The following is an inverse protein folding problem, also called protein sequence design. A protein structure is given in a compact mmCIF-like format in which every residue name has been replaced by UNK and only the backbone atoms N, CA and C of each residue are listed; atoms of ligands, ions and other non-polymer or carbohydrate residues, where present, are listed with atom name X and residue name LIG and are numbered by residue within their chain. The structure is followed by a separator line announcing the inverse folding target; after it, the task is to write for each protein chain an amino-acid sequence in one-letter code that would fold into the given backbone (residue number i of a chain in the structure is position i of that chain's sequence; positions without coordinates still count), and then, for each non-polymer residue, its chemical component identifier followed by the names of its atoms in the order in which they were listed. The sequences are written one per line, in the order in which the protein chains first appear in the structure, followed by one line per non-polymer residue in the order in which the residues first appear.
data_IF_672860888856
#
_entry.id   IF_672860888856
#
_cell.length_a   1.000
_cell.length_b   1.000
_cell.length_c   1.000
_cell.angle_alpha   90.00
_cell.angle_beta   90.00
_cell.angle_gamma   90.00
#
_symmetry.space_group_name_H-M   'P 1'
#
loop_
_entity.id
_entity.type
_entity.pdbx_description
1 polymer ?
#
# COMPACT_ATOMS: atom_id res chain seq x y z
N UNK A 1 37.08 39.96 33.13
CA UNK A 1 36.21 39.92 31.62
C UNK A 1 35.76 38.07 31.48
N UNK A 2 34.51 38.13 31.87
CA UNK A 2 34.38 36.30 31.97
C UNK A 2 33.68 35.94 30.41
N UNK A 3 34.50 35.34 29.88
CA UNK A 3 34.45 34.66 27.98
C UNK A 3 32.98 33.58 28.55
N UNK A 4 31.61 34.26 28.32
CA UNK A 4 30.78 33.04 28.04
C UNK A 4 30.57 32.69 26.78
N UNK A 5 31.10 31.31 26.51
CA UNK A 5 31.17 30.45 25.53
C UNK A 5 30.02 30.31 25.25
N UNK A 6 29.16 30.62 24.04
CA UNK A 6 27.58 30.30 23.48
C UNK A 6 27.83 28.91 23.22
N UNK A 7 27.00 28.00 23.78
CA UNK A 7 27.28 26.61 23.52
C UNK A 7 25.90 26.48 23.00
N UNK A 8 26.20 26.07 21.20
CA UNK A 8 25.50 25.94 19.79
C UNK A 8 25.21 24.60 19.85
N UNK A 9 23.90 24.18 20.00
CA UNK A 9 23.50 22.52 19.27
C UNK A 9 23.93 22.56 17.95
N UNK A 10 24.79 21.60 17.27
CA UNK A 10 25.15 21.69 16.15
C UNK A 10 24.33 20.13 15.52
N UNK A 11 23.84 19.80 14.91
CA UNK A 11 23.19 18.49 14.38
C UNK A 11 24.20 18.20 13.28
N UNK A 12 24.39 16.82 13.54
CA UNK A 12 24.82 16.63 11.79
C UNK A 12 23.86 16.15 10.90
N UNK A 13 23.92 16.58 9.70
CA UNK A 13 22.98 16.22 8.60
C UNK A 13 22.98 14.98 8.28
N UNK A 14 23.94 14.16 8.28
CA UNK A 14 24.86 12.99 7.87
C UNK A 14 23.76 12.17 8.93
N UNK A 15 23.18 11.98 9.61
CA UNK A 15 22.30 11.21 10.84
C UNK A 15 23.09 9.80 10.78
N UNK A 16 22.35 8.93 11.66
CA UNK A 16 22.99 7.44 11.69
C UNK A 16 21.66 6.64 11.02
N UNK A 17 22.32 6.15 9.99
CA UNK A 17 21.21 4.95 9.22
C UNK A 17 21.00 3.66 10.17
N UNK A 18 20.37 3.64 11.05
CA UNK A 18 20.05 2.46 11.82
C UNK A 18 18.58 1.71 10.97
N UNK A 19 18.53 1.67 10.30
CA UNK A 19 17.34 0.53 9.25
C UNK A 19 17.06 -1.16 9.59
N UNK A 20 16.41 -1.21 10.89
CA UNK A 20 15.81 -2.52 10.83
C UNK A 20 15.06 -3.32 10.04
N UNK A 21 15.50 -4.45 9.58
CA UNK A 21 14.83 -5.00 8.78
C UNK A 21 13.82 -5.81 8.85
N UNK A 22 12.96 -5.21 8.73
CA UNK A 22 11.06 -5.50 8.75
C UNK A 22 10.67 -7.17 7.79
N UNK A 23 10.05 -7.90 8.46
CA UNK A 23 9.53 -8.91 7.73
C UNK A 23 8.26 -9.09 6.99
N UNK A 24 7.99 -9.61 5.73
CA UNK A 24 6.35 -9.60 5.30
C UNK A 24 5.63 -10.45 6.42
N UNK A 25 4.62 -10.19 6.34
CA UNK A 25 3.31 -11.03 6.75
C UNK A 25 3.25 -12.80 6.05
N UNK A 26 2.93 -13.91 6.60
CA UNK A 26 3.28 -14.76 6.10
C UNK A 26 2.28 -14.93 4.83
N UNK A 27 2.28 -15.55 3.79
CA UNK A 27 1.53 -15.24 2.34
C UNK A 27 0.83 -16.38 2.65
N UNK A 28 -0.47 -16.76 1.80
CA UNK A 28 -1.33 -17.13 1.79
C UNK A 28 -1.17 -18.47 1.04
N UNK A 29 -1.72 -19.54 0.86
CA UNK A 29 -1.03 -20.69 0.43
C UNK A 29 -2.82 -20.43 -0.46
N UNK A 30 -3.97 -20.18 -0.44
CA UNK A 30 -4.93 -19.94 -0.93
C UNK A 30 -5.96 -18.76 -1.27
N UNK A 31 -6.85 -18.08 -1.84
CA UNK A 31 -7.48 -17.08 -1.65
C UNK A 31 -8.89 -17.53 -1.54
N UNK A 32 -9.51 -19.00 -1.85
CA UNK A 32 -10.40 -18.96 -1.57
C UNK A 32 -11.17 -18.90 0.26
N UNK A 33 -12.19 -18.26 0.32
CA UNK A 33 -12.50 -18.62 1.90
C UNK A 33 -12.05 -17.36 2.77
N UNK A 34 -10.94 -16.54 1.77
CA UNK A 34 -10.63 -15.22 2.77
C UNK A 34 -11.57 -13.69 2.78
N UNK A 35 -11.54 -13.34 3.89
CA UNK A 35 -11.81 -12.08 4.11
C UNK A 35 -11.07 -10.77 3.13
N UNK A 36 -11.61 -10.18 2.09
CA UNK A 36 -10.50 -9.04 1.26
C UNK A 36 -10.76 -7.61 2.20
N UNK A 37 -10.11 -7.20 2.58
CA UNK A 37 -10.06 -5.56 2.65
C UNK A 37 -9.85 -4.70 1.51
N UNK A 38 -10.25 -3.65 1.68
CA UNK A 38 -10.73 -2.95 0.38
C UNK A 38 -10.13 -1.04 0.72
N UNK A 39 -8.82 -0.81 0.86
CA UNK A 39 -8.37 0.05 1.93
C UNK A 39 -8.15 1.33 0.76
N UNK A 40 -9.78 2.08 0.69
CA UNK A 40 -9.65 3.33 -0.32
C UNK A 40 -9.32 4.34 0.28
N UNK A 41 -7.96 5.03 -0.34
CA UNK A 41 -7.36 6.65 0.03
C UNK A 41 -8.10 7.90 -0.30
N UNK A 42 -9.30 7.68 -0.94
CA UNK A 42 -10.07 8.58 -1.58
C UNK A 42 -9.85 9.33 -2.88
N UNK A 43 -8.83 9.33 -3.07
CA UNK A 43 -8.51 9.67 -4.38
C UNK A 43 -9.35 9.44 -5.49
N UNK A 44 -9.72 10.40 -6.77
CA UNK A 44 -10.44 10.61 -7.58
C UNK A 44 -10.09 9.11 -8.60
N UNK A 45 -11.50 8.72 -8.87
CA UNK A 45 -11.44 6.63 -10.13
C UNK A 45 -10.41 6.20 -8.80
N UNK A 46 -9.94 6.26 -7.72
CA UNK A 46 -9.38 4.91 -6.97
C UNK A 46 -10.58 3.65 -6.60
N UNK A 47 -11.84 4.75 -5.77
CA UNK A 47 -12.40 4.08 -5.72
C UNK A 47 -13.65 3.02 -6.99
N UNK A 48 -13.04 3.75 -8.45
CA UNK A 48 -13.62 2.33 -9.82
C UNK A 48 -12.96 1.34 -9.88
N UNK A 49 -11.44 2.31 -10.16
CA UNK A 49 -10.31 0.24 -9.82
C UNK A 49 -10.59 -0.24 -8.85
N UNK A 50 -10.60 0.17 -7.64
CA UNK A 50 -10.79 -0.94 -6.31
C UNK A 50 -12.29 -1.80 -6.32
N UNK A 51 -13.28 -1.28 -6.54
CA UNK A 51 -14.38 -1.78 -6.69
C UNK A 51 -14.22 -2.59 -8.09
N UNK A 52 -13.60 -2.50 -9.41
CA UNK A 52 -13.59 -3.20 -10.38
C UNK A 52 -12.74 -4.09 -10.16
N UNK A 53 -11.53 -4.24 -9.54
CA UNK A 53 -10.99 -5.20 -8.60
C UNK A 53 -11.59 -6.10 -8.02
N UNK A 54 -12.31 -5.48 -6.93
CA UNK A 54 -13.09 -6.31 -6.31
C UNK A 54 -13.86 -7.64 -6.98
N UNK A 55 -14.59 -7.03 -7.91
CA UNK A 55 -15.62 -7.40 -8.53
C UNK A 55 -14.75 -8.19 -9.80
N UNK A 56 -13.48 -7.91 -10.23
CA UNK A 56 -13.17 -8.83 -11.19
C UNK A 56 -12.37 -9.69 -10.59
N UNK A 57 -11.94 -9.89 -9.47
CA UNK A 57 -11.65 -11.11 -8.51
C UNK A 57 -12.45 -11.81 -7.71
N UNK A 58 -13.92 -11.39 -7.67
CA UNK A 58 -14.38 -12.64 -7.17
C UNK A 58 -15.12 -13.18 -8.12
N UNK A 59 -14.78 -13.46 -9.61
CA UNK A 59 -15.21 -14.25 -11.00
C UNK A 59 -14.15 -15.38 -10.13
N UNK A 60 -13.35 -15.45 -9.87
CA UNK A 60 -12.07 -16.31 -10.13
C UNK A 60 -12.17 -17.04 -8.34
N UNK A 61 -11.96 -16.24 -7.66
CA UNK A 61 -12.00 -16.32 -6.07
C UNK A 61 -13.50 -16.24 -5.28
N UNK A 62 -13.50 -16.90 -4.27
CA UNK A 62 -14.63 -17.16 -3.90
C UNK A 62 -13.86 -16.81 -1.85
N UNK A 63 -14.43 -14.93 -1.95
CA UNK A 63 -14.07 -15.07 -0.88
C UNK A 63 -15.52 -14.77 0.43
N UNK A 64 -14.98 -14.98 0.98
CA UNK A 64 -16.34 -15.50 2.62
C UNK A 64 -16.74 -13.56 3.09
N UNK A 65 -15.58 -12.80 2.73
CA UNK A 65 -16.52 -11.21 3.27
C UNK A 65 -16.05 -10.16 1.91
N UNK A 66 -16.27 -9.46 2.09
CA UNK A 66 -15.56 -8.38 1.34
C UNK A 66 -15.92 -6.95 2.15
N UNK A 67 -14.63 -6.17 2.59
CA UNK A 67 -14.84 -5.40 3.87
C UNK A 67 -14.61 -3.88 2.98
N UNK A 68 -15.37 -2.91 3.13
CA UNK A 68 -14.57 -1.21 2.29
C UNK A 68 -14.09 -0.50 3.27
N UNK A 69 -13.26 0.17 3.54
CA UNK A 69 -12.54 1.33 4.25
C UNK A 69 -12.46 2.40 3.31
N UNK A 70 -12.70 3.58 3.96
CA UNK A 70 -12.11 4.91 3.41
C UNK A 70 -11.90 5.95 3.74
N UNK A 71 -10.40 5.96 3.35
CA UNK A 71 -9.83 7.02 4.48
C UNK A 71 -10.20 8.85 4.51
N UNK A 72 -10.87 9.02 5.58
CA UNK A 72 -11.61 10.17 6.25
C UNK A 72 -11.07 11.56 5.58
N UNK A 73 -9.41 11.73 5.89
CA UNK A 73 -8.49 12.96 5.71
C UNK A 73 -7.72 12.62 4.41
N UNK A 74 -8.30 12.41 3.30
CA UNK A 74 -7.52 12.26 2.00
C UNK A 74 -6.64 11.67 1.72
N UNK A 75 -6.42 11.28 0.87
CA UNK A 75 -4.95 10.39 0.08
C UNK A 75 -4.03 10.82 0.42
N UNK A 76 -3.21 11.87 0.79
CA UNK A 76 -2.03 11.59 1.01
C UNK A 76 -1.52 11.53 3.04
N UNK A 77 -2.51 11.20 3.51
CA UNK A 77 -2.56 10.87 5.06
C UNK A 77 -2.40 9.26 4.94
N UNK A 78 -1.93 8.85 6.48
CA UNK A 78 -2.01 7.56 6.57
C UNK A 78 -3.43 7.13 7.19
N UNK A 79 -3.65 6.07 6.86
CA UNK A 79 -4.80 5.22 7.77
C UNK A 79 -4.91 5.20 9.05
N UNK A 80 -5.92 5.90 9.70
CA UNK A 80 -5.87 5.84 11.14
C UNK A 80 -5.67 4.54 11.70
N UNK A 81 -4.94 4.43 13.21
CA UNK A 81 -4.50 3.22 13.43
C UNK A 81 -5.35 2.45 13.86
N UNK A 82 -6.80 2.69 14.51
CA UNK A 82 -8.24 2.23 14.57
C UNK A 82 -8.68 1.67 13.50
N UNK A 83 -8.08 2.35 12.36
CA UNK A 83 -9.21 1.45 10.80
C UNK A 83 -7.82 0.18 10.52
N UNK A 84 -6.89 0.64 10.56
CA UNK A 84 -5.47 -0.26 10.80
C UNK A 84 -6.20 -1.91 11.28
N UNK A 85 -6.18 -1.05 12.54
CA UNK A 85 -6.81 -2.40 13.86
C UNK A 85 -8.15 -3.26 13.39
N UNK A 86 -9.54 -2.56 12.72
CA UNK A 86 -10.41 -2.79 12.39
C UNK A 86 -10.39 -3.88 10.96
N UNK A 87 -9.07 -3.14 10.49
CA UNK A 87 -9.01 -4.20 9.09
C UNK A 87 -8.43 -5.54 9.23
N UNK A 88 -7.28 -5.35 10.42
CA UNK A 88 -6.37 -6.19 10.99
C UNK A 88 -7.26 -7.73 11.42
N UNK A 89 -8.54 -7.53 12.80
CA UNK A 89 -9.21 -7.93 13.07
C UNK A 89 -10.71 -8.75 12.05
N UNK A 90 -10.74 -8.20 10.94
CA UNK A 90 -11.72 -8.25 10.11
C UNK A 90 -11.81 -8.93 8.32
N UNK A 91 -10.27 -9.31 8.39
CA UNK A 91 -9.99 -9.34 7.12
C UNK A 91 -7.99 -10.19 7.27
N UNK A 92 -8.46 -10.72 6.09
CA UNK A 92 -7.19 -11.72 6.21
C UNK A 92 -6.27 -11.08 5.58
N UNK A 93 -6.31 -10.66 4.31
CA UNK A 93 -5.73 -10.02 3.14
C UNK A 93 -6.22 -8.33 2.83
N UNK A 94 -5.54 -7.76 2.39
CA UNK A 94 -5.62 -5.99 2.01
C UNK A 94 -5.65 -5.85 0.75
N UNK A 95 -6.21 -5.24 -0.55
CA UNK A 95 -6.12 -4.33 -1.17
C UNK A 95 -6.14 -3.04 -1.10
N UNK A 96 -5.24 -1.97 -0.94
CA UNK A 96 -4.57 -0.41 -0.98
C UNK A 96 -4.43 -0.08 -2.52
N UNK A 97 -4.77 1.38 -2.39
CA UNK A 97 -5.00 2.13 -3.67
C UNK A 97 -5.39 3.41 -2.96
N UNK A 98 -4.42 4.60 -3.59
CA UNK A 98 -3.41 4.44 -5.11
C UNK A 98 -2.26 5.25 -4.78
N UNK A 99 -1.24 5.00 -5.16
CA UNK A 99 -0.10 5.82 -5.06
C UNK A 99 0.51 6.28 -6.71
N UNK A 100 0.01 7.03 -7.32
CA UNK A 100 -0.34 7.79 -8.18
C UNK A 100 0.72 9.50 -8.25
N UNK A 101 1.16 9.65 -7.09
CA UNK A 101 1.52 10.73 -6.76
C UNK A 101 2.75 10.88 -5.33
N UNK A 102 3.74 11.52 -5.03
CA UNK A 102 4.16 11.02 -3.78
C UNK A 102 4.01 11.02 -2.56
N UNK A 103 3.37 12.21 -2.45
CA UNK A 103 2.54 12.15 -1.05
C UNK A 103 2.10 10.89 -0.83
N UNK A 104 0.96 10.55 -2.01
CA UNK A 104 -0.11 9.43 -2.10
C UNK A 104 0.57 8.20 -1.71
N UNK A 105 1.67 7.62 -2.94
CA UNK A 105 2.61 6.83 -2.96
C UNK A 105 3.16 6.80 -1.37
N UNK A 106 3.65 7.50 -0.93
CA UNK A 106 4.46 7.77 0.47
C UNK A 106 3.48 7.00 1.44
N UNK A 107 2.57 7.40 1.80
CA UNK A 107 1.36 7.61 2.77
C UNK A 107 0.62 5.51 2.45
N UNK A 108 0.88 5.50 1.03
CA UNK A 108 -0.22 3.90 0.54
C UNK A 108 0.82 2.93 1.11
N UNK A 109 2.47 2.81 0.64
CA UNK A 109 2.92 1.99 1.09
C UNK A 109 3.03 2.08 2.39
N UNK A 110 3.37 3.11 3.49
CA UNK A 110 3.05 3.12 4.70
C UNK A 110 1.64 2.43 5.48
N UNK A 111 0.63 2.45 4.82
CA UNK A 111 -0.71 1.91 5.30
C UNK A 111 -0.01 0.82 4.96
N UNK A 112 0.73 -0.20 3.57
CA UNK A 112 0.47 -1.24 3.35
C UNK A 112 1.97 -1.75 4.42
N UNK A 113 3.01 -1.07 4.70
CA UNK A 113 3.80 -1.64 5.67
C UNK A 113 3.29 -1.86 6.90
N UNK A 114 2.47 -1.35 7.25
CA UNK A 114 1.88 -1.26 8.90
C UNK A 114 0.43 -2.18 9.27
N UNK A 115 0.40 -2.63 7.51
CA UNK A 115 -0.79 -3.78 7.50
C UNK A 115 0.14 -5.11 7.73
N UNK A 116 1.11 -5.62 6.88
CA UNK A 116 2.04 -6.45 6.90
C UNK A 116 2.63 -6.48 8.26
N UNK A 117 3.17 -5.95 9.22
CA UNK A 117 3.46 -5.69 10.87
C UNK A 117 2.43 -6.32 11.75
N UNK A 118 0.96 -6.13 11.50
CA UNK A 118 0.05 -6.60 11.98
C UNK A 118 -0.23 -8.09 11.45
N UNK A 119 0.34 -8.82 10.31
CA UNK A 119 0.17 -9.64 10.48
C UNK A 119 -0.76 -9.81 8.49
N UNK A 120 -1.18 -9.29 7.92
CA UNK A 120 -2.20 -8.82 7.07
C UNK A 120 -1.19 -8.92 5.63
N UNK A 121 -1.45 -9.92 4.95
CA UNK A 121 -0.69 -9.71 3.16
C UNK A 121 -1.30 -8.25 2.25
N UNK A 122 -0.49 -7.62 2.39
CA UNK A 122 -0.97 -6.36 1.64
C UNK A 122 -0.56 -6.16 0.10
N UNK A 123 -1.25 -6.07 -0.59
CA UNK A 123 -1.24 -5.22 -2.11
C UNK A 123 -1.47 -3.80 -2.33
N UNK A 124 -0.65 -3.06 -1.87
CA UNK A 124 -0.34 -1.44 -2.30
C UNK A 124 -0.08 -1.54 -3.68
N UNK A 125 -1.71 -0.91 -4.61
CA UNK A 125 -1.81 -0.36 -5.77
C UNK A 125 -0.68 1.17 -6.19
N UNK A 126 0.11 0.75 -6.78
CA UNK A 126 1.19 2.40 -7.56
C UNK A 126 0.70 2.48 -8.66
N UNK A 127 1.19 3.50 -9.36
CA UNK A 127 1.10 3.67 -10.72
C UNK A 127 2.75 3.45 -11.09
N UNK A 128 3.28 3.21 -12.51
CA UNK A 128 4.28 3.22 -13.04
C UNK A 128 5.48 4.33 -12.67
N UNK A 129 5.01 5.48 -12.92
CA UNK A 129 5.83 6.66 -12.15
C UNK A 129 6.25 6.78 -10.96
N UNK A 130 5.86 5.99 -10.53
CA UNK A 130 6.44 6.01 -8.87
C UNK A 130 6.89 4.40 -8.18
N UNK A 131 7.10 3.93 -9.19
CA UNK A 131 8.28 2.53 -8.83
C UNK A 131 9.19 3.34 -8.28
N UNK A 132 10.31 4.16 -8.63
CA UNK A 132 11.08 4.13 -7.99
C UNK A 132 11.20 4.91 -6.29
N UNK A 133 10.22 5.60 -6.31
CA UNK A 133 9.90 6.42 -5.02
C UNK A 133 8.83 4.93 -3.98
N UNK A 134 8.38 3.86 -4.75
CA UNK A 134 8.49 2.55 -3.97
C UNK A 134 9.56 2.05 -3.36
N UNK A 135 10.88 1.84 -3.94
CA UNK A 135 11.53 1.47 -3.90
C UNK A 135 12.30 1.87 -2.47
N UNK A 136 12.59 3.60 -2.55
CA UNK A 136 13.31 4.04 -1.53
C UNK A 136 12.37 4.51 -0.45
N UNK A 137 10.66 4.01 -0.32
CA UNK A 137 10.42 4.50 0.86
C UNK A 137 10.21 2.62 1.60
N UNK A 138 10.01 2.03 0.65
CA UNK A 138 9.75 0.58 1.28
C UNK A 138 11.04 0.54 1.93
N UNK A 139 12.64 1.05 1.53
CA UNK A 139 13.84 0.14 1.81
C UNK A 139 14.40 1.49 3.01
N UNK A 140 13.80 2.86 3.10
CA UNK A 140 13.82 3.33 4.01
C UNK A 140 12.67 3.04 5.26
N UNK A 141 11.92 2.53 5.33
CA UNK A 141 10.87 2.02 6.57
C UNK A 141 11.80 0.68 6.86
N UNK A 142 12.49 -0.22 6.22
CA UNK A 142 13.26 -0.95 6.62
C UNK A 142 12.29 -2.28 5.72
N UNK A 143 11.36 -2.40 4.73
CA UNK A 143 10.94 -3.88 4.84
C UNK A 143 10.95 -3.65 2.93
N UNK A 144 12.57 -3.82 2.38
CA UNK A 144 12.65 -3.63 0.93
C UNK A 144 11.87 -5.18 0.14
N UNK A 145 11.47 -6.39 1.21
CA UNK A 145 10.69 -7.03 0.39
C UNK A 145 9.13 -6.89 -0.34
N UNK A 146 8.53 -5.72 0.65
CA UNK A 146 7.34 -5.21 -0.13
C UNK A 146 7.12 -5.46 -1.37
N UNK A 147 6.18 -6.04 -2.29
CA UNK A 147 5.64 -6.19 -3.31
C UNK A 147 4.26 -5.23 -3.83
N UNK A 148 4.84 -4.41 -4.67
CA UNK A 148 3.37 -3.22 -4.90
C UNK A 148 2.42 -4.22 -6.62
N UNK A 149 1.41 -3.88 -6.78
CA UNK A 149 0.96 -4.15 -7.65
C UNK A 149 1.22 -2.50 -8.55
N UNK A 150 1.60 -2.88 -9.97
CA UNK A 150 1.94 -1.79 -11.01
C UNK A 150 0.70 -1.94 -11.84
N UNK A 151 0.42 -0.29 -11.82
CA UNK A 151 -0.35 -0.29 -13.24
C UNK A 151 0.18 1.28 -14.21
N UNK A 152 -0.74 1.23 -15.30
CA UNK A 152 -0.49 2.14 -15.88
C UNK A 152 -0.69 3.85 -15.30
N UNK A 153 0.43 4.69 -14.94
CA UNK A 153 -0.24 6.26 -15.11
C UNK A 153 -1.17 6.97 -16.22
N UNK A 154 -2.01 7.89 -16.08
CA UNK A 154 -2.55 8.63 -14.49
C UNK A 154 -3.54 7.46 -13.38
N UNK A 155 -4.06 8.11 -13.20
CA UNK A 155 -5.47 7.20 -12.50
C UNK A 155 -6.36 8.29 -12.20
N UNK A 156 -6.56 9.80 -12.14
CA UNK A 156 -7.32 10.90 -11.83
C UNK A 156 -7.95 10.99 -13.58
N UNK A 157 -7.74 10.96 -14.30
CA UNK A 157 -8.22 11.36 -15.60
C UNK A 157 -8.67 10.32 -16.54
N UNK A 158 -8.74 8.90 -15.96
CA UNK A 158 -8.95 7.91 -17.24
C UNK A 158 -10.46 7.96 -17.69
N UNK A 159 -10.53 7.01 -18.46
CA UNK A 159 -11.63 6.50 -19.26
C UNK A 159 -12.04 5.29 -18.93
N UNK A 160 -13.40 5.05 -18.31
CA UNK A 160 -13.91 3.83 -18.04
C UNK A 160 -13.45 2.69 -18.49
N UNK A 161 -12.75 2.26 -19.80
CA UNK A 161 -12.11 1.47 -20.14
C UNK A 161 -10.74 1.52 -20.24
N UNK A 162 -10.11 2.81 -19.61
CA UNK A 162 -8.93 2.78 -19.63
C UNK A 162 -9.12 2.06 -17.91
N UNK A 163 -10.01 2.05 -17.17
CA UNK A 163 -10.12 1.50 -15.72
C UNK A 163 -10.39 0.17 -15.64
N UNK A 164 -11.04 -0.43 -17.08
CA UNK A 164 -11.13 -1.54 -17.01
C UNK A 164 -9.50 -2.65 -17.49
N UNK A 165 -9.13 -1.99 -18.20
CA UNK A 165 -7.30 -2.29 -18.17
C UNK A 165 -6.83 -2.60 -17.33
N UNK A 166 -6.51 -1.19 -16.35
CA UNK A 166 -5.90 -1.40 -14.84
C UNK A 166 -6.73 -2.64 -13.74
N UNK A 167 -7.56 -2.66 -13.98
CA UNK A 167 -8.79 -3.69 -13.43
C UNK A 167 -7.83 -5.00 -13.59
N UNK A 168 -7.79 -5.23 -14.74
CA UNK A 168 -7.85 -6.47 -15.20
C UNK A 168 -6.15 -7.05 -14.96
N UNK A 169 -4.92 -5.83 -15.04
CA UNK A 169 -3.79 -5.90 -14.61
C UNK A 169 -3.51 -5.97 -13.14
N UNK A 170 -4.78 -5.61 -12.13
CA UNK A 170 -4.50 -5.88 -10.49
C UNK A 170 -5.15 -7.00 -10.24
N UNK A 171 -6.34 -7.80 -11.00
CA UNK A 171 -6.70 -8.58 -10.29
C UNK A 171 -5.99 -9.60 -10.73
N UNK A 172 -4.84 -10.14 -11.19
CA UNK A 172 -3.41 -10.84 -11.63
C UNK A 172 -2.53 -10.35 -10.85
N UNK A 173 -2.02 -9.34 -11.10
CA UNK A 173 -0.89 -8.88 -9.85
C UNK A 173 -0.94 -9.06 -8.36
N UNK A 174 -2.48 -8.82 -7.75
CA UNK A 174 -2.81 -8.92 -6.70
C UNK A 174 -2.82 -9.97 -6.07
N UNK A 175 -3.50 -11.16 -6.36
CA UNK A 175 -2.84 -12.47 -6.43
C UNK A 175 -1.51 -12.65 -6.33
N UNK A 176 -1.18 -12.58 -7.12
CA UNK A 176 0.90 -12.90 -6.93
C UNK A 176 1.32 -12.05 -5.83
N UNK A 177 0.74 -11.18 -5.08
CA UNK A 177 1.30 -10.40 -3.98
C UNK A 177 0.97 -11.41 -3.13
N UNK A 178 -0.64 -11.86 -2.44
CA UNK A 178 -0.72 -12.38 -1.70
C UNK A 178 -0.81 -13.54 -1.13
N UNK A 179 -0.47 -14.38 -2.64
CA UNK A 179 0.57 -15.83 -2.96
C UNK A 179 2.03 -15.65 -2.76
N UNK A 180 2.50 -14.71 -2.51
CA UNK A 180 3.95 -14.64 -2.24
C UNK A 180 4.75 -14.60 -4.07
N UNK A 181 3.83 -14.65 -4.75
CA UNK A 181 4.37 -14.76 -6.17
C UNK A 181 5.10 -13.93 -7.41
N UNK A 182 4.73 -12.65 -6.90
CA UNK A 182 5.26 -11.40 -7.20
C UNK A 182 6.09 -11.07 -7.24
N UNK A 183 6.90 -11.11 -8.37
CA UNK A 183 8.98 -10.64 -8.68
C UNK A 183 8.73 -9.27 -8.02
N UNK A 184 10.28 -9.28 -8.05
CA UNK A 184 10.35 -7.41 -7.84
C UNK A 184 10.01 -6.55 -8.93
N UNK A 185 9.81 -5.00 -8.48
CA UNK A 185 9.91 -3.74 -9.15
C UNK A 185 11.44 -2.84 -9.51
#
# INVERSE_FOLDING_TARGET
MKNKSNLFEVYDPRGQIIIEKRNLSNRKNTLNGLRLAILDNSKWNANKILRGSADALSKEIKFSKINYYVKKHGFSTDAPLEMIDEITNDNDIVLTAIGDCGSCCSSCIRDAITLEDRGIPAAPIITTEFINETKLTRVAIGMPDLRPVVIDHPVSSITNDEVLQRVKIIKEQAQEVWLGQRKDI
#
